data_IF_551717409615
#
_entry.id   IF_551717409615
#
_cell.length_a   1.000
_cell.length_b   1.000
_cell.length_c   1.000
_cell.angle_alpha   90.00
_cell.angle_beta   90.00
_cell.angle_gamma   90.00
#
_symmetry.space_group_name_H-M   'P 1'
#
loop_
_entity.id
_entity.type
_entity.pdbx_description
1 polymer ?
#
# COMPACT_ATOMS: atom_id res chain seq x y z
N UNK A 1 -13.01 3.75 13.03
CA UNK A 1 -11.66 3.42 12.12
C UNK A 1 -12.33 1.58 12.13
N UNK A 2 -12.66 0.66 12.97
CA UNK A 2 -12.76 -0.92 12.42
C UNK A 2 -14.36 -1.22 11.78
N UNK A 3 -14.98 -0.11 12.10
CA UNK A 3 -16.37 -0.14 11.17
C UNK A 3 -16.21 0.13 10.13
N UNK A 4 -15.86 1.32 9.81
CA UNK A 4 -14.94 1.88 7.75
C UNK A 4 -14.70 0.58 7.39
N UNK A 5 -13.92 -0.42 8.18
CA UNK A 5 -12.81 -1.42 7.77
C UNK A 5 -14.31 -2.45 7.50
N UNK A 6 -15.33 -2.97 8.09
CA UNK A 6 -16.08 -3.58 8.15
C UNK A 6 -16.88 -3.18 6.99
N UNK A 7 -17.64 -2.12 7.00
CA UNK A 7 -18.28 -1.53 5.61
C UNK A 7 -17.58 -1.75 4.43
N UNK A 8 -16.34 -1.69 4.27
CA UNK A 8 -15.32 -1.85 2.40
C UNK A 8 -14.99 -3.52 2.85
N UNK A 9 -15.01 -4.39 3.29
CA UNK A 9 -15.26 -6.06 3.91
C UNK A 9 -16.13 -6.16 2.79
N UNK A 10 -17.84 -5.53 3.47
CA UNK A 10 -18.81 -5.63 3.28
C UNK A 10 -19.41 -5.52 1.93
N UNK A 11 -18.55 -4.41 1.42
CA UNK A 11 -18.71 -4.24 -0.23
C UNK A 11 -19.18 -4.87 -1.27
N UNK A 12 -20.24 -4.68 -1.86
CA UNK A 12 -20.61 -5.90 -2.38
C UNK A 12 -19.58 -5.27 -4.42
N UNK A 13 -18.54 -3.53 -4.44
CA UNK A 13 -18.24 -3.42 -5.17
C UNK A 13 -16.68 -3.96 -5.25
N UNK A 14 -16.96 -5.05 -6.91
CA UNK A 14 -15.83 -5.45 -6.94
C UNK A 14 -14.26 -4.62 -7.08
N UNK A 15 -14.34 -3.39 -6.92
CA UNK A 15 -13.61 -2.89 -7.26
C UNK A 15 -12.57 -2.75 -5.46
N UNK A 16 -13.70 -2.28 -4.78
CA UNK A 16 -13.46 -1.94 -3.16
C UNK A 16 -12.96 -3.35 -2.71
N UNK A 17 -13.96 -4.30 -2.66
CA UNK A 17 -13.08 -5.64 -2.46
C UNK A 17 -12.14 -6.25 -3.32
N UNK A 18 -11.50 -6.13 -4.15
CA UNK A 18 -10.03 -6.53 -4.78
C UNK A 18 -8.45 -6.02 -4.26
N UNK A 19 -8.89 -4.17 -3.97
CA UNK A 19 -8.16 -3.66 -3.27
C UNK A 19 -8.17 -4.11 -1.87
N UNK A 20 -9.19 -4.44 -0.73
CA UNK A 20 -9.03 -5.16 0.42
C UNK A 20 -8.21 -6.14 0.43
N UNK A 21 -8.54 -7.16 -0.70
CA UNK A 21 -8.18 -8.21 -0.97
C UNK A 21 -6.51 -8.37 -1.11
N UNK A 22 -6.58 -7.70 -1.91
CA UNK A 22 -4.56 -7.52 -2.31
C UNK A 22 -4.30 -6.94 -1.01
N UNK A 23 -4.57 -6.06 -0.29
CA UNK A 23 -3.76 -5.27 0.74
C UNK A 23 -3.55 -6.46 1.93
N UNK A 24 -4.50 -7.25 1.94
CA UNK A 24 -4.32 -8.16 2.91
C UNK A 24 -3.10 -9.82 2.85
N UNK A 25 -3.20 -9.58 1.25
CA UNK A 25 -2.47 -10.87 0.59
C UNK A 25 -0.79 -10.43 1.10
N UNK A 26 -0.97 -8.79 0.76
CA UNK A 26 0.60 -8.28 0.82
C UNK A 26 0.80 -8.64 2.27
N UNK A 27 0.02 -7.78 3.01
CA UNK A 27 0.25 -8.23 4.90
C UNK A 27 0.92 -9.46 4.73
N UNK A 28 0.06 -10.63 4.14
CA UNK A 28 -0.10 -12.10 4.89
C UNK A 28 1.34 -12.56 4.02
N UNK A 29 1.87 -12.26 2.98
CA UNK A 29 3.06 -12.49 2.37
C UNK A 29 4.36 -11.52 2.84
N UNK A 30 4.63 -10.46 2.97
CA UNK A 30 5.38 -9.68 3.42
C UNK A 30 5.69 -9.08 4.78
N UNK A 31 4.61 -9.53 5.63
CA UNK A 31 4.06 -9.32 6.83
C UNK A 31 4.35 -7.98 6.96
N UNK A 32 5.15 -7.25 7.82
CA UNK A 32 5.37 -6.34 8.85
C UNK A 32 6.03 -5.26 7.42
N UNK A 33 6.71 -5.75 6.80
CA UNK A 33 7.62 -5.04 5.51
C UNK A 33 6.81 -3.71 5.11
N UNK A 34 5.15 -4.76 4.43
CA UNK A 34 4.06 -4.59 3.83
C UNK A 34 2.91 -3.61 4.31
N UNK A 35 3.25 -3.59 5.91
CA UNK A 35 2.61 -2.60 7.08
C UNK A 35 3.17 -1.60 6.76
N UNK A 36 4.35 -1.29 7.11
CA UNK A 36 5.25 -0.14 6.67
C UNK A 36 5.37 0.80 5.32
N UNK A 37 5.05 0.09 4.32
CA UNK A 37 4.84 0.50 2.85
C UNK A 37 3.55 1.01 2.93
N UNK A 38 2.50 0.42 3.45
CA UNK A 38 1.24 0.52 3.53
C UNK A 38 0.93 2.04 4.29
N UNK A 39 1.42 2.24 5.30
CA UNK A 39 1.73 3.47 6.21
C UNK A 39 2.13 4.50 5.29
N UNK A 40 3.28 4.45 4.13
CA UNK A 40 3.24 5.35 3.80
C UNK A 40 2.11 6.00 2.93
N UNK A 41 2.49 7.91 3.11
CA UNK A 41 1.58 8.79 1.99
C UNK A 41 1.31 8.57 0.85
N UNK A 42 -0.22 8.35 0.59
CA UNK A 42 -0.26 8.11 -1.04
C UNK A 42 0.40 6.89 -1.69
N UNK A 43 0.78 5.93 -0.83
CA UNK A 43 0.86 4.65 -1.44
C UNK A 43 -0.38 3.86 -1.02
N UNK A 44 -0.74 2.98 -2.20
CA UNK A 44 -2.05 2.32 -2.62
C UNK A 44 -1.63 0.79 -2.89
N UNK A 45 -2.46 0.27 -2.67
CA UNK A 45 -1.75 -1.55 -3.31
C UNK A 45 -1.13 -1.59 -4.39
N UNK A 46 -1.42 -0.50 -5.14
CA UNK A 46 -0.21 -1.24 -6.58
C UNK A 46 0.69 -0.41 -6.12
N UNK A 47 1.18 0.28 -5.56
CA UNK A 47 2.63 0.80 -5.25
C UNK A 47 3.10 0.46 -4.61
N UNK A 48 2.52 -0.34 -3.40
CA UNK A 48 2.96 -1.38 -2.10
C UNK A 48 3.43 -2.35 -3.18
N UNK A 49 2.65 -3.47 -3.31
CA UNK A 49 3.15 -4.81 -4.58
C UNK A 49 4.74 -3.91 -5.25
N UNK A 50 4.18 -2.96 -5.95
CA UNK A 50 5.69 -2.66 -6.72
C UNK A 50 7.11 -2.48 -5.75
N UNK A 51 6.74 -1.86 -4.36
CA UNK A 51 8.42 -1.56 -3.64
C UNK A 51 8.16 -3.55 -3.69
N UNK A 52 7.42 -3.68 -2.65
CA UNK A 52 7.79 -5.16 -2.04
C UNK A 52 8.11 -6.23 -2.89
N UNK A 53 8.08 -6.35 -4.17
CA UNK A 53 8.61 -6.75 -5.28
C UNK A 53 10.22 -6.69 -4.95
N UNK A 54 10.87 -6.09 -4.30
CA UNK A 54 12.58 -6.15 -4.18
C UNK A 54 12.56 -7.18 -2.90
N UNK A 55 14.18 -7.60 -3.48
CA UNK A 55 15.03 -8.90 -2.33
C UNK A 55 14.24 -7.84 -1.01
N UNK A 56 13.91 -9.56 -0.42
CA UNK A 56 13.85 -9.67 0.97
C UNK A 56 15.53 -9.09 1.86
N UNK A 57 15.43 -8.72 3.35
CA UNK A 57 15.89 -8.46 4.25
C UNK A 57 16.94 -7.41 4.27
N UNK A 58 16.79 -6.29 3.51
CA UNK A 58 17.41 -5.21 3.25
C UNK A 58 15.99 -3.76 3.75
N UNK A 59 16.44 -3.72 4.96
CA UNK A 59 15.30 -2.56 5.19
C UNK A 59 15.41 -0.93 5.16
N UNK A 60 16.57 -0.74 4.75
CA UNK A 60 17.30 0.52 4.44
C UNK A 60 16.73 0.85 2.78
N UNK A 61 16.93 -0.33 2.25
CA UNK A 61 16.36 0.04 1.06
C UNK A 61 14.93 -0.09 0.74
N UNK A 62 14.09 -1.05 1.51
CA UNK A 62 12.65 -0.59 1.73
C UNK A 62 12.12 0.91 1.98
N UNK A 63 12.67 1.59 3.04
CA UNK A 63 12.80 2.63 3.57
C UNK A 63 12.68 3.71 2.20
N UNK A 64 14.14 3.54 2.12
CA UNK A 64 14.31 4.53 1.02
C UNK A 64 13.36 4.16 -0.56
N UNK A 65 12.34 2.85 -0.58
CA UNK A 65 11.83 2.80 -1.68
C UNK A 65 10.36 3.67 -1.53
N UNK A 66 9.93 3.56 -0.35
CA UNK A 66 8.66 3.90 0.26
C UNK A 66 8.99 5.16 0.38
N UNK A 67 10.20 5.98 1.07
CA UNK A 67 10.31 7.60 0.72
C UNK A 67 10.76 8.42 -0.87
N UNK A 68 10.85 7.70 -2.00
CA UNK A 68 10.57 7.92 -3.42
C UNK A 68 9.62 7.84 -3.78
N UNK A 69 8.57 7.07 -3.48
CA UNK A 69 7.19 7.00 -3.80
C UNK A 69 6.29 7.46 -2.90
N UNK A 70 6.78 8.03 -1.46
CA UNK A 70 6.03 9.58 -1.33
C UNK A 70 6.21 10.80 -1.58
N UNK A 71 7.82 10.90 -2.34
CA UNK A 71 7.85 12.14 -2.99
C UNK A 71 7.04 12.36 -4.54
N UNK A 72 7.37 11.34 -5.29
CA UNK A 72 6.25 11.19 -6.45
C UNK A 72 5.10 11.55 -6.24
N UNK A 73 4.47 10.73 -5.23
CA UNK A 73 2.84 11.39 -5.05
C UNK A 73 2.69 12.34 -4.32
N UNK A 74 3.88 13.42 -3.49
CA UNK A 74 3.77 14.61 -3.38
C UNK A 74 4.36 15.36 -4.75
N UNK A 75 4.79 14.89 -5.58
CA UNK A 75 4.92 15.47 -6.82
C UNK A 75 3.85 15.80 -7.60
N UNK A 76 3.31 14.95 -7.89
CA UNK A 76 2.55 14.57 -9.20
C UNK A 76 0.52 14.91 -8.61
N UNK A 77 0.86 15.16 -7.48
CA UNK A 77 -0.92 15.00 -6.41
C UNK A 77 -0.92 16.70 -7.29
N UNK A 78 -0.08 17.72 -7.09
CA UNK A 78 -0.98 18.90 -7.85
C UNK A 78 -1.53 19.19 -8.80
N UNK A 79 -1.30 17.91 -9.67
CA UNK A 79 -1.51 17.59 -11.36
C UNK A 79 -2.86 16.93 -11.04
N UNK A 80 -3.74 16.57 -10.24
CA UNK A 80 -4.80 15.42 -10.36
C UNK A 80 -5.95 16.29 -10.21
N UNK A 81 -5.90 17.73 -10.80
CA UNK A 81 -7.66 18.04 -10.75
C UNK A 81 -7.96 17.56 -12.06
#
# INVERSE_FOLDING_TARGET
MEKTLMERIESTDQKISGKIQRNAELVRTHGHDAILCLMGRGIGEETATRILRGPEGDRIRLLRAIHNAELQYARTRPFWR
#
